data_IF_440715530842
#
_entry.id   IF_440715530842
#
_cell.length_a   1.000
_cell.length_b   1.000
_cell.length_c   1.000
_cell.angle_alpha   90.00
_cell.angle_beta   90.00
_cell.angle_gamma   90.00
#
_symmetry.space_group_name_H-M   'P 1'
#
loop_
_entity.id
_entity.type
_entity.pdbx_description
1 polymer ?
#
# COMPACT_ATOMS: atom_id res chain seq x y z
N UNK A 1 13.13 4.26 -16.21
CA UNK A 1 12.02 4.32 -15.06
C UNK A 1 12.58 3.13 -14.32
N UNK A 2 12.79 3.05 -13.28
CA UNK A 2 13.13 2.55 -12.06
C UNK A 2 12.51 0.78 -11.68
N UNK A 3 13.20 0.05 -11.98
CA UNK A 3 12.37 -1.60 -11.23
C UNK A 3 11.21 -1.43 -10.50
N UNK A 4 11.69 -0.58 -8.88
CA UNK A 4 10.53 -0.27 -8.16
C UNK A 4 9.40 0.80 -8.65
N UNK A 5 10.08 1.58 -9.28
CA UNK A 5 8.62 2.39 -9.90
C UNK A 5 8.25 1.99 -11.04
N UNK A 6 8.19 0.75 -11.58
CA UNK A 6 7.50 0.22 -12.37
C UNK A 6 6.57 -1.22 -11.68
N UNK A 7 7.24 -1.48 -10.62
CA UNK A 7 6.57 -2.46 -9.58
C UNK A 7 5.17 -1.78 -8.95
N UNK A 8 5.55 -0.27 -8.54
CA UNK A 8 4.35 0.64 -7.90
C UNK A 8 3.41 0.31 -9.04
N UNK A 9 3.55 0.98 -10.08
CA UNK A 9 2.77 1.26 -11.30
C UNK A 9 2.19 0.08 -11.70
N UNK A 10 2.88 -0.97 -11.56
CA UNK A 10 2.10 -2.26 -11.70
C UNK A 10 0.71 -2.35 -10.72
N UNK A 11 1.39 -2.45 -9.53
CA UNK A 11 0.35 -2.56 -8.82
C UNK A 11 -0.87 -1.53 -8.85
N UNK A 12 -0.66 -0.55 -8.79
CA UNK A 12 -1.59 0.62 -9.18
C UNK A 12 -2.43 0.17 -10.43
N UNK A 13 -2.19 -0.12 -11.85
CA UNK A 13 -2.87 -0.83 -12.17
C UNK A 13 -4.16 -1.50 -12.54
N UNK A 14 -3.81 -2.64 -11.49
CA UNK A 14 -3.81 -3.77 -11.26
C UNK A 14 -5.27 -3.37 -10.19
N UNK A 15 -5.03 -2.86 -9.48
CA UNK A 15 -5.71 -2.24 -8.29
C UNK A 15 -7.02 -1.50 -9.32
N UNK A 16 -6.87 -0.69 -10.40
CA UNK A 16 -7.67 0.42 -11.29
C UNK A 16 -8.44 -0.47 -11.64
N UNK A 17 -7.89 -2.18 -12.46
CA UNK A 17 -8.22 -3.22 -12.57
C UNK A 17 -9.62 -3.71 -11.86
N UNK A 18 -9.05 -4.34 -10.87
CA UNK A 18 -10.18 -4.73 -9.48
C UNK A 18 -11.00 -3.96 -9.62
N UNK A 19 -11.05 -2.51 -9.10
CA UNK A 19 -12.03 -1.80 -9.29
C UNK A 19 -13.02 -1.85 -10.34
N UNK A 20 -12.36 -1.47 -11.62
CA UNK A 20 -13.17 -1.60 -12.80
C UNK A 20 -13.94 -2.72 -13.07
N UNK A 21 -13.27 -4.12 -13.05
CA UNK A 21 -14.10 -5.43 -12.87
C UNK A 21 -15.24 -5.44 -11.88
N UNK A 22 -15.62 -4.78 -10.45
CA UNK A 22 -16.33 -4.85 -9.46
C UNK A 22 -17.84 -3.67 -10.73
N UNK A 23 -17.48 -2.82 -11.47
CA UNK A 23 -18.01 -2.19 -12.61
C UNK A 23 -18.86 -2.88 -13.56
N UNK A 24 -18.40 -4.19 -13.80
CA UNK A 24 -18.79 -5.10 -15.03
C UNK A 24 -17.82 -4.82 -16.00
N UNK A 25 -16.51 -4.16 -16.19
CA UNK A 25 -15.56 -3.84 -17.23
C UNK A 25 -14.74 -5.37 -17.17
N UNK A 26 -14.41 -5.83 -18.25
CA UNK A 26 -13.82 -6.41 -18.27
C UNK A 26 -12.03 -6.13 -18.72
N UNK A 27 -11.21 -6.78 -17.65
CA UNK A 27 -9.66 -6.05 -18.10
C UNK A 27 -8.70 -7.25 -18.07
N UNK A 28 -7.81 -6.54 -19.69
CA UNK A 28 -6.97 -7.78 -20.37
C UNK A 28 -6.04 -6.91 -20.35
N UNK A 29 -4.53 -7.41 -19.21
CA UNK A 29 -3.05 -6.97 -19.27
C UNK A 29 -2.74 -7.04 -20.49
N UNK A 30 -1.81 -5.86 -20.96
CA UNK A 30 -1.26 -6.17 -22.30
C UNK A 30 0.36 -6.47 -21.74
N UNK A 31 1.17 -7.31 -22.42
CA UNK A 31 2.03 -7.79 -22.26
C UNK A 31 3.38 -6.80 -22.00
N UNK A 32 4.38 -6.99 -21.08
CA UNK A 32 5.75 -6.60 -20.96
C UNK A 32 5.17 -4.98 -20.96
N UNK A 33 3.92 -4.45 -20.79
CA UNK A 33 3.45 -2.79 -20.85
C UNK A 33 2.68 -2.31 -19.44
N UNK A 34 2.79 -1.19 -19.27
CA UNK A 34 2.01 -0.71 -18.06
C UNK A 34 0.20 -0.68 -18.51
N UNK A 35 -0.33 -1.58 -19.52
CA UNK A 35 -1.16 -0.78 -20.61
C UNK A 35 -2.39 -1.93 -20.00
N UNK A 36 -3.55 -1.89 -20.74
CA UNK A 36 -5.28 -3.06 -19.73
C UNK A 36 -6.10 -2.65 -20.85
N UNK A 37 -5.94 -3.06 -21.90
CA UNK A 37 -7.31 -3.40 -22.15
C UNK A 37 -8.62 -3.32 -21.68
N UNK A 38 -9.72 -2.32 -21.86
CA UNK A 38 -10.94 -2.42 -21.05
C UNK A 38 -12.19 -2.56 -22.07
N UNK A 39 -13.37 -3.47 -21.75
CA UNK A 39 -13.83 -3.72 -22.36
C UNK A 39 -15.28 -3.76 -22.15
N UNK A 40 -16.66 -3.31 -21.72
CA UNK A 40 -17.56 -3.92 -21.25
C UNK A 40 -18.63 -3.69 -22.55
N UNK A 41 -19.67 -4.29 -22.41
CA UNK A 41 -20.83 -5.39 -23.29
C UNK A 41 -21.79 -3.91 -23.48
N UNK A 42 -21.86 -3.35 -24.85
CA UNK A 42 -22.47 -2.39 -25.52
C UNK A 42 -21.88 -1.14 -25.51
N UNK A 43 -20.99 -1.40 -24.84
CA UNK A 43 -19.69 0.13 -25.20
C UNK A 43 -18.21 -0.10 -25.69
N UNK A 44 -17.64 1.06 -26.04
CA UNK A 44 -16.47 1.00 -26.67
C UNK A 44 -15.23 0.94 -26.10
N UNK A 45 -14.49 -0.19 -26.98
CA UNK A 45 -12.68 -0.77 -26.22
C UNK A 45 -12.01 0.37 -25.90
N UNK A 46 -11.28 0.64 -24.50
CA UNK A 46 -10.94 1.45 -23.99
C UNK A 46 -9.23 1.06 -23.78
N UNK A 47 -8.43 1.54 -24.01
CA UNK A 47 -7.15 1.40 -23.25
C UNK A 47 -6.39 2.16 -22.00
N UNK A 48 -6.14 1.54 -20.99
CA UNK A 48 -5.96 2.14 -19.62
C UNK A 48 -4.22 1.97 -20.11
N UNK A 49 -3.31 3.15 -19.95
CA UNK A 49 -2.22 2.93 -19.79
C UNK A 49 -1.28 4.31 -19.07
N UNK A 50 -0.21 3.70 -18.70
CA UNK A 50 0.92 5.06 -17.81
C UNK A 50 1.44 5.68 -19.06
N UNK A 51 1.70 6.78 -19.35
CA UNK A 51 2.20 7.57 -19.66
C UNK A 51 3.38 8.32 -18.83
N UNK A 52 4.55 7.77 -20.01
CA UNK A 52 6.13 8.46 -18.64
C UNK A 52 5.63 9.78 -19.02
N UNK A 53 6.77 10.76 -18.63
CA UNK A 53 7.26 11.99 -18.55
C UNK A 53 7.19 13.08 -19.87
N UNK A 54 6.42 13.78 -20.07
CA UNK A 54 6.05 14.71 -19.59
C UNK A 54 4.67 14.12 -18.74
N UNK A 55 3.97 13.14 -19.27
CA UNK A 55 2.55 13.25 -18.45
C UNK A 55 2.55 12.69 -17.23
N UNK A 56 3.30 11.85 -16.91
CA UNK A 56 3.74 10.74 -15.84
C UNK A 56 2.53 10.56 -15.03
N UNK A 57 1.55 10.03 -16.03
CA UNK A 57 0.25 9.49 -15.04
C UNK A 57 -0.43 8.67 -16.15
N UNK A 58 -1.54 7.84 -15.60
CA UNK A 58 -2.17 7.02 -16.39
C UNK A 58 -3.40 7.81 -17.41
N UNK A 59 -3.51 7.36 -18.15
CA UNK A 59 -4.76 8.19 -19.73
C UNK A 59 -5.22 6.60 -20.13
N UNK A 60 -6.18 7.33 -20.99
CA UNK A 60 -7.41 6.83 -21.56
C UNK A 60 -7.26 6.71 -22.66
N UNK A 61 -7.42 5.45 -23.42
CA UNK A 61 -7.02 5.79 -25.05
C UNK A 61 -8.40 5.46 -25.64
N UNK A 62 -9.10 5.49 -26.41
CA UNK A 62 -9.21 6.81 -27.19
C UNK A 62 -9.65 8.20 -26.26
N UNK A 63 -9.10 9.54 -26.67
CA UNK A 63 -9.51 10.63 -25.78
C UNK A 63 -11.13 10.93 -26.34
N UNK A 64 -11.66 10.51 -26.48
CA UNK A 64 -13.32 10.89 -26.85
C UNK A 64 -13.80 11.84 -25.79
N UNK A 65 -14.84 12.87 -26.40
CA UNK A 65 -15.57 13.48 -25.22
C UNK A 65 -16.43 12.73 -25.07
N UNK A 66 -17.12 11.55 -24.82
CA UNK A 66 -18.48 10.48 -24.95
C UNK A 66 -18.54 10.74 -23.04
N UNK A 67 -19.83 10.49 -22.95
CA UNK A 67 -20.27 10.48 -21.55
C UNK A 67 -19.77 9.61 -20.65
N UNK A 68 -19.79 8.32 -21.86
CA UNK A 68 -19.15 7.06 -20.71
C UNK A 68 -17.89 7.03 -20.56
N UNK A 69 -16.89 7.62 -21.47
CA UNK A 69 -15.29 7.93 -21.04
C UNK A 69 -15.31 8.72 -19.97
N UNK A 70 -16.31 10.12 -19.70
CA UNK A 70 -15.91 10.64 -18.55
C UNK A 70 -16.19 10.16 -17.09
N UNK A 71 -17.60 9.09 -17.15
CA UNK A 71 -17.55 8.04 -16.56
C UNK A 71 -16.50 7.14 -15.84
N UNK A 72 -16.05 6.52 -16.86
CA UNK A 72 -15.01 5.58 -16.76
C UNK A 72 -14.01 6.41 -16.20
N UNK A 73 -13.71 7.23 -17.00
CA UNK A 73 -12.49 8.09 -16.28
C UNK A 73 -12.57 8.65 -14.83
N UNK A 74 -13.73 8.89 -14.12
CA UNK A 74 -14.00 9.36 -12.73
C UNK A 74 -13.64 8.69 -11.96
N UNK A 75 -14.18 7.27 -12.05
CA UNK A 75 -13.44 6.11 -11.47
C UNK A 75 -13.07 5.79 -11.38
N UNK A 76 -11.68 5.90 -12.60
CA UNK A 76 -10.44 5.77 -12.64
C UNK A 76 -9.60 6.68 -11.61
N UNK A 77 -10.12 8.09 -12.17
CA UNK A 77 -9.32 9.09 -11.36
C UNK A 77 -9.71 9.00 -9.12
N UNK A 78 -10.84 8.95 -9.63
CA UNK A 78 -11.41 8.46 -7.55
C UNK A 78 -10.70 7.39 -7.15
N UNK A 79 -10.26 6.01 -8.09
CA UNK A 79 -9.20 4.96 -7.59
C UNK A 79 -8.06 5.34 -7.71
N UNK A 80 -7.35 6.39 -8.69
CA UNK A 80 -6.06 6.55 -8.19
C UNK A 80 -5.20 7.36 -7.21
N UNK A 81 -6.58 8.48 -6.99
CA UNK A 81 -6.77 9.00 -5.80
C UNK A 81 -6.94 8.80 -4.45
N UNK A 82 -7.58 7.09 -4.50
CA UNK A 82 -8.06 6.46 -3.00
C UNK A 82 -6.33 5.98 -3.29
N UNK A 83 -5.88 5.15 -4.11
CA UNK A 83 -4.41 4.19 -3.87
C UNK A 83 -3.12 4.87 -3.07
N UNK A 84 -3.19 6.35 -4.11
CA UNK A 84 -2.05 7.42 -3.47
C UNK A 84 -2.12 7.89 -2.52
N UNK A 85 -4.17 8.57 -1.99
CA UNK A 85 -4.21 9.09 -0.72
C UNK A 85 -4.45 8.01 0.42
N UNK A 86 -4.78 6.89 0.03
CA UNK A 86 -4.29 5.31 0.62
C UNK A 86 -2.72 5.55 1.34
N UNK A 87 -2.39 5.86 0.39
CA UNK A 87 -0.82 6.25 0.41
C UNK A 87 -0.13 6.51 1.70
N UNK A 88 -0.80 7.96 1.34
CA UNK A 88 -0.75 9.30 2.69
C UNK A 88 -1.10 8.74 3.83
N UNK A 89 -2.56 8.35 3.59
CA UNK A 89 -3.23 7.73 4.81
C UNK A 89 -2.56 6.80 5.78
N UNK A 90 -1.83 5.73 4.66
CA UNK A 90 -1.08 4.37 5.66
C UNK A 90 0.09 4.69 6.05
N UNK A 91 0.85 6.13 5.31
CA UNK A 91 1.82 6.90 6.22
C UNK A 91 1.19 7.60 7.78
N UNK A 92 0.09 7.82 7.91
CA UNK A 92 -0.30 9.03 9.07
C UNK A 92 -1.49 7.35 9.79
N UNK A 93 -1.40 6.26 9.02
CA UNK A 93 -2.11 5.20 9.57
C UNK A 93 -1.53 3.65 9.92
N UNK A 94 -0.21 3.83 9.42
CA UNK A 94 0.62 2.09 9.87
C UNK A 94 1.03 2.30 11.29
N UNK A 95 0.82 3.04 11.99
CA UNK A 95 0.57 2.68 13.40
C UNK A 95 -0.27 1.45 13.79
N UNK A 96 -1.04 1.26 13.19
CA UNK A 96 -1.94 0.04 13.40
C UNK A 96 -2.58 -0.78 12.18
N UNK A 97 -2.17 -1.43 11.64
CA UNK A 97 -2.21 -2.71 11.18
C UNK A 97 -1.18 -3.97 11.26
N UNK A 98 -1.81 -5.22 12.31
CA UNK A 98 -1.72 -6.22 12.29
C UNK A 98 0.25 -6.58 12.52
N UNK A 99 0.45 -5.85 13.00
CA UNK A 99 2.00 -6.42 12.95
C UNK A 99 2.28 -7.77 12.22
N UNK A 100 3.34 -8.19 11.71
CA UNK A 100 3.41 -9.66 11.68
C UNK A 100 4.96 -9.33 12.42
N UNK A 101 4.23 -9.74 13.67
CA UNK A 101 5.10 -10.01 14.87
C UNK A 101 6.40 -10.89 15.11
N UNK A 102 6.27 -11.90 14.00
CA UNK A 102 7.47 -12.64 13.76
C UNK A 102 9.09 -12.55 13.49
N UNK A 103 8.74 -10.76 12.79
CA UNK A 103 9.98 -10.21 12.19
C UNK A 103 10.00 -9.07 12.88
N UNK A 104 10.34 -8.72 14.33
CA UNK A 104 10.71 -7.69 14.68
C UNK A 104 11.82 -6.27 14.75
N UNK A 105 13.12 -7.13 13.50
CA UNK A 105 13.44 -5.92 12.47
C UNK A 105 13.22 -5.60 11.44
N UNK A 106 13.02 -4.17 11.53
CA UNK A 106 12.37 -3.56 10.31
C UNK A 106 13.61 -2.62 9.50
N UNK A 107 13.83 -2.51 8.55
CA UNK A 107 14.52 -1.34 8.08
C UNK A 107 13.79 -0.24 7.76
N UNK A 108 14.26 1.24 7.83
CA UNK A 108 12.49 2.30 7.81
C UNK A 108 14.00 3.21 6.58
N UNK A 109 13.32 3.86 5.81
CA UNK A 109 13.52 4.72 4.81
C UNK A 109 13.56 6.28 5.64
N UNK A 110 14.31 7.06 5.40
CA UNK A 110 14.04 8.14 5.81
C UNK A 110 13.98 8.94 4.46
N UNK A 111 12.80 10.01 4.61
CA UNK A 111 12.67 10.68 3.20
C UNK A 111 12.99 12.33 3.71
N UNK A 112 13.25 13.42 3.06
CA UNK A 112 12.72 14.96 3.42
C UNK A 112 11.48 15.18 3.93
N UNK A 113 11.21 15.87 4.58
CA UNK A 113 10.01 16.51 5.45
C UNK A 113 9.85 15.65 6.69
N UNK A 114 10.62 14.99 7.26
CA UNK A 114 10.90 14.13 8.29
C UNK A 114 9.78 12.92 8.34
N UNK A 115 9.19 12.37 6.96
CA UNK A 115 8.43 11.57 6.90
C UNK A 115 9.29 10.10 6.67
N UNK A 116 8.53 9.36 7.13
CA UNK A 116 9.45 7.16 6.95
C UNK A 116 8.61 6.34 6.62
N UNK A 117 9.09 5.63 6.12
CA UNK A 117 8.25 4.23 5.85
C UNK A 117 9.11 2.78 5.99
N UNK A 118 8.48 1.87 6.33
CA UNK A 118 9.22 0.45 6.42
C UNK A 118 9.38 0.17 5.13
N UNK A 119 10.71 -0.39 4.49
CA UNK A 119 10.97 -1.06 3.81
C UNK A 119 11.13 -2.44 3.47
N UNK A 120 11.55 -3.07 5.01
CA UNK A 120 11.20 -4.70 5.10
C UNK A 120 11.45 -4.88 6.65
N UNK A 121 11.12 -6.28 6.99
CA UNK A 121 11.21 -6.82 7.96
C UNK A 121 11.92 -7.92 8.12
N UNK A 122 12.71 -8.37 9.12
CA UNK A 122 13.38 -9.29 9.33
C UNK A 122 13.28 -10.17 10.72
N UNK A 123 13.39 -11.51 10.87
CA UNK A 123 13.22 -12.03 12.21
C UNK A 123 14.60 -11.85 12.47
N UNK A 124 16.16 -11.81 12.70
CA UNK A 124 17.20 -11.49 12.83
C UNK A 124 17.66 -10.08 12.22
N UNK A 125 18.49 -9.19 13.60
CA UNK A 125 19.58 -8.02 13.26
C UNK A 125 20.05 -7.97 11.88
N UNK A 126 21.28 -9.17 12.13
CA UNK A 126 22.18 -9.46 10.81
C UNK A 126 21.45 -9.11 9.22
N UNK A 127 20.53 -10.03 9.06
CA UNK A 127 19.84 -10.07 8.40
C UNK A 127 19.14 -8.79 7.43
N UNK A 128 18.63 -7.79 8.59
CA UNK A 128 18.71 -6.22 8.73
C UNK A 128 19.35 -5.46 8.03
N UNK A 129 20.80 -5.76 8.51
CA UNK A 129 22.13 -5.34 8.40
C UNK A 129 22.90 -5.12 7.18
N UNK A 130 22.43 -6.68 6.84
CA UNK A 130 23.30 -6.56 5.67
C UNK A 130 22.70 -6.29 4.51
N UNK A 131 21.02 -6.51 4.57
CA UNK A 131 20.28 -5.71 3.37
C UNK A 131 20.11 -4.32 3.44
N UNK A 132 20.30 -3.58 4.71
CA UNK A 132 20.72 -2.06 5.15
C UNK A 132 21.80 -2.21 4.22
N UNK A 133 23.12 -2.42 3.95
CA UNK A 133 24.30 -2.44 3.24
C UNK A 133 24.32 -2.38 1.57
N UNK A 134 23.37 -3.37 1.34
CA UNK A 134 23.23 -3.50 0.12
C UNK A 134 22.39 -2.56 0.09
N UNK A 135 21.37 -2.07 0.39
CA UNK A 135 20.38 -0.40 0.32
C UNK A 135 21.33 0.71 0.02
N UNK A 136 22.41 0.69 0.67
CA UNK A 136 22.79 2.18 1.06
C UNK A 136 24.14 1.56 -0.32
N UNK A 137 24.48 0.63 -0.87
CA UNK A 137 25.39 0.49 -2.07
C UNK A 137 24.19 1.03 -3.39
N UNK A 138 23.56 0.46 -3.17
CA UNK A 138 22.32 0.84 -4.56
C UNK A 138 21.88 2.22 -4.12
N UNK A 139 21.75 2.73 -3.00
CA UNK A 139 20.76 4.32 -2.89
C UNK A 139 21.48 5.18 -2.32
N UNK A 140 22.49 5.96 -2.10
CA UNK A 140 23.89 6.30 -1.21
C UNK A 140 23.02 7.52 -1.00
N UNK A 141 22.38 8.40 -1.82
CA UNK A 141 21.88 9.56 -1.53
C UNK A 141 20.76 8.89 -0.29
N UNK A 142 19.84 7.95 0.06
CA UNK A 142 18.90 7.52 0.74
C UNK A 142 19.60 7.57 1.87
N UNK A 143 18.42 7.60 3.56
CA UNK A 143 18.95 7.46 4.30
C UNK A 143 18.29 6.31 4.87
N UNK A 144 19.01 4.87 5.66
CA UNK A 144 17.97 4.13 5.87
C UNK A 144 18.41 3.44 7.71
N UNK A 145 17.34 3.50 8.65
CA UNK A 145 17.70 3.06 9.72
C UNK A 145 17.03 1.58 10.16
N UNK A 146 17.79 1.31 11.01
CA UNK A 146 17.10 -0.33 11.44
C UNK A 146 16.67 0.19 12.74
N UNK A 147 15.36 -0.25 13.01
CA UNK A 147 14.52 -0.08 14.51
C UNK A 147 14.21 -1.70 14.57
N UNK A 148 14.24 -1.48 15.89
CA UNK A 148 13.62 -3.20 16.50
C UNK A 148 11.86 -2.63 17.00
N UNK A 149 10.93 -3.12 16.24
CA UNK A 149 9.69 -3.02 16.66
C UNK A 149 9.06 -4.31 16.63
N UNK A 150 9.16 -4.29 17.97
CA UNK A 150 8.40 -5.47 18.74
C UNK A 150 6.79 -4.76 19.64
N UNK A 151 5.81 -5.96 19.43
CA UNK A 151 4.60 -5.37 20.34
C UNK A 151 4.63 -5.07 21.52
N UNK A 152 4.18 -3.45 21.93
CA UNK A 152 3.95 -3.60 23.11
C UNK A 152 2.30 -4.02 23.92
N UNK A 153 2.50 -4.42 24.89
CA UNK A 153 1.43 -5.77 25.68
C UNK A 153 0.23 -4.71 25.65
N UNK A 154 -0.13 -3.53 25.27
CA UNK A 154 -1.24 -2.54 25.68
C UNK A 154 -2.49 -3.28 24.90
N UNK A 155 -1.76 -3.73 23.21
CA UNK A 155 -2.75 -3.97 22.23
C UNK A 155 -3.35 -5.29 21.95
N UNK A 156 -3.82 -5.95 23.47
CA UNK A 156 -3.93 -6.89 23.78
C UNK A 156 -5.65 -6.47 24.34
N UNK A 157 -6.42 -6.62 23.43
CA UNK A 157 -8.20 -6.52 23.84
C UNK A 157 -8.85 -7.12 25.22
N UNK A 158 -7.84 -8.18 25.49
CA UNK A 158 -8.42 -9.41 26.77
C UNK A 158 -7.28 -10.17 27.74
N UNK A 159 -6.99 -9.02 28.57
CA UNK A 159 -5.97 -8.99 30.12
C UNK A 159 -7.02 -8.30 30.79
N UNK A 160 -8.02 -8.93 30.99
CA UNK A 160 -9.08 -8.52 32.41
C UNK A 160 -7.69 -9.12 33.50
N UNK A 161 -7.44 -7.72 34.28
CA UNK A 161 -6.90 -8.46 35.66
C UNK A 161 -7.35 -9.40 36.28
N UNK A 162 -6.13 -10.41 36.40
CA UNK A 162 -7.09 -11.52 37.61
C UNK A 162 -6.93 -11.38 38.80
N UNK A 163 -7.58 -11.50 39.68
CA UNK A 163 -8.21 -11.80 41.24
C UNK A 163 -7.99 -9.99 41.54
N UNK A 164 -9.84 -9.62 42.16
CA UNK A 164 -9.89 -9.74 43.22
C UNK A 164 -11.31 -10.39 43.76
N UNK A 165 -11.13 -11.72 44.44
CA UNK A 165 -11.65 -12.83 44.52
C UNK A 165 -11.19 -12.49 46.43
N UNK A 166 -12.52 -12.18 47.09
CA UNK A 166 -12.53 -12.00 48.00
C UNK A 166 -12.75 -10.57 48.89
N UNK A 167 -14.05 -10.13 49.77
CA UNK A 167 -14.62 -11.13 50.06
C UNK A 167 -16.11 -11.04 50.78
N UNK A 168 -17.15 -11.15 50.47
CA UNK A 168 -18.95 -10.74 50.95
C UNK A 168 -18.84 -11.95 51.99
N UNK A 169 -18.27 -11.93 53.49
CA UNK A 169 -19.22 -12.50 54.66
C UNK A 169 -19.94 -11.75 54.96
N UNK A 170 -21.33 -11.97 55.33
CA UNK A 170 -22.28 -11.25 55.98
C UNK A 170 -22.33 -12.06 57.39
N UNK A 171 -22.07 -11.14 58.61
CA UNK A 171 -22.30 -11.37 60.03
C UNK A 171 -23.41 -11.13 60.14
N UNK A 172 -24.30 -11.72 60.27
CA UNK A 172 -25.76 -11.80 60.72
C UNK A 172 -25.41 -12.24 62.45
N UNK A 173 -25.26 -11.49 63.15
CA UNK A 173 -26.14 -11.88 64.69
C UNK A 173 -26.42 -10.74 65.75
#
# INVERSE_FOLDING_TARGET
MKHSDWLRLQSEGDCICANLRQHGYQCRKQTRRLSWKLTKEGQDDYLLTWLPAPVSDWSLIPNHTSPTRTQLWQLIEQTINQIRGQLETISAQHHSQAEDYSRPWAIIRLLPDARRYTVARFFNRQDAEDHKRFLNRFMPAAEFEILFDAPTPSDSPNLAPPFLRGVGGDLNL
#
